data_IF_734147363823
#
_entry.id   IF_734147363823
#
_cell.length_a   1.000
_cell.length_b   1.000
_cell.length_c   1.000
_cell.angle_alpha   90.00
_cell.angle_beta   90.00
_cell.angle_gamma   90.00
#
_symmetry.space_group_name_H-M   'P 1'
#
loop_
_entity.id
_entity.type
_entity.pdbx_description
1 polymer ?
#
# COMPACT_ATOMS: atom_id res chain seq x y z
N UNK A 1 -12.10 -21.11 12.96
CA UNK A 1 -12.17 -20.67 11.78
C UNK A 1 -11.09 -20.70 10.97
N UNK A 2 -10.99 -22.04 10.23
CA UNK A 2 -10.02 -22.77 9.61
C UNK A 2 -8.37 -21.99 8.83
N UNK A 3 -7.86 -23.15 9.19
CA UNK A 3 -6.09 -22.59 8.48
C UNK A 3 -5.87 -21.95 7.10
N UNK A 4 -6.94 -23.08 6.49
CA UNK A 4 -7.27 -23.09 5.01
C UNK A 4 -7.92 -21.89 4.48
N UNK A 5 -8.55 -20.98 5.41
CA UNK A 5 -9.59 -20.07 4.65
C UNK A 5 -8.65 -18.61 4.85
N UNK A 6 -8.02 -18.44 5.44
CA UNK A 6 -6.92 -17.47 5.86
C UNK A 6 -5.37 -17.42 4.71
N UNK A 7 -5.30 -18.12 4.21
CA UNK A 7 -4.14 -18.54 3.19
C UNK A 7 -5.08 -18.17 1.76
N UNK A 8 -5.67 -19.28 1.79
CA UNK A 8 -6.92 -18.21 0.41
C UNK A 8 -7.15 -17.19 0.08
N UNK A 9 -7.80 -16.31 1.63
CA UNK A 9 -8.21 -14.73 1.24
C UNK A 9 -6.83 -14.32 1.23
N UNK A 10 -5.84 -14.63 1.82
CA UNK A 10 -4.48 -13.63 2.02
C UNK A 10 -3.95 -13.76 0.12
N UNK A 11 -4.04 -15.04 -0.32
CA UNK A 11 -3.85 -14.94 -1.73
C UNK A 11 -4.66 -14.48 -2.97
N UNK A 12 -6.03 -14.48 -2.81
CA UNK A 12 -6.89 -13.73 -3.41
C UNK A 12 -6.33 -11.96 -3.19
N UNK A 13 -6.44 -11.79 -2.24
CA UNK A 13 -6.24 -10.38 -1.82
C UNK A 13 -4.99 -9.75 -2.25
N UNK A 14 -3.69 -10.50 -2.69
CA UNK A 14 -2.75 -10.16 -3.47
C UNK A 14 -2.65 -10.36 -4.84
N UNK A 15 -3.45 -10.89 -5.31
CA UNK A 15 -3.83 -11.71 -6.64
C UNK A 15 -4.64 -10.07 -6.91
N UNK A 16 -5.39 -9.52 -6.06
CA UNK A 16 -6.23 -8.24 -6.55
C UNK A 16 -5.66 -7.16 -6.72
N UNK A 17 -4.69 -7.23 -5.41
CA UNK A 17 -3.99 -5.66 -5.59
C UNK A 17 -2.42 -5.66 -6.34
N UNK A 18 -2.02 -7.31 -6.98
CA UNK A 18 -1.45 -6.75 -7.99
C UNK A 18 -1.94 -6.43 -9.56
N UNK A 19 -2.81 -7.25 -9.08
CA UNK A 19 -3.84 -6.88 -10.73
C UNK A 19 -4.18 -5.54 -11.17
N UNK A 20 -4.70 -4.89 -9.88
CA UNK A 20 -4.77 -3.70 -9.56
C UNK A 20 -3.46 -2.67 -9.92
N UNK A 21 -2.32 -2.91 -9.04
CA UNK A 21 -1.41 -2.28 -9.67
C UNK A 21 -0.87 -2.24 -11.34
N UNK A 22 -1.36 -3.62 -11.94
CA UNK A 22 -0.98 -3.29 -12.97
C UNK A 22 -1.97 -2.83 -14.10
N UNK A 23 -3.30 -2.80 -13.36
CA UNK A 23 -4.10 -1.77 -14.42
C UNK A 23 -3.80 -0.27 -13.93
N UNK A 24 -3.32 0.18 -12.96
CA UNK A 24 -3.25 1.39 -12.78
C UNK A 24 -1.69 1.92 -13.55
N UNK A 25 -0.87 0.90 -13.74
CA UNK A 25 0.54 1.15 -14.54
C UNK A 25 0.20 0.99 -16.53
N UNK A 26 -0.84 0.33 -17.13
CA UNK A 26 -1.34 0.53 -17.71
C UNK A 26 -2.45 1.90 -18.22
N UNK A 27 -3.09 2.20 -17.32
CA UNK A 27 -4.06 3.69 -16.93
C UNK A 27 -2.78 4.91 -16.86
N UNK A 28 -1.82 5.21 -16.48
CA UNK A 28 -0.90 5.78 -16.00
C UNK A 28 -0.11 6.25 -17.51
N UNK A 29 0.14 5.24 -18.29
CA UNK A 29 0.35 5.17 -19.69
C UNK A 29 -0.43 5.66 -20.79
N UNK A 30 -1.45 5.26 -20.74
CA UNK A 30 -2.67 5.89 -21.71
C UNK A 30 -2.79 7.39 -21.01
N UNK A 31 -3.10 7.64 -19.85
CA UNK A 31 -3.66 9.14 -19.32
C UNK A 31 -2.57 9.89 -19.66
N UNK A 32 -1.03 9.35 -19.22
CA UNK A 32 0.14 10.26 -19.77
C UNK A 32 0.09 10.48 -21.63
N UNK A 33 -0.41 9.58 -22.15
CA UNK A 33 -0.43 10.37 -23.72
C UNK A 33 -1.61 10.89 -23.66
N UNK A 34 -2.63 11.33 -23.04
CA UNK A 34 -3.53 12.69 -23.39
C UNK A 34 -3.08 13.74 -22.35
N UNK A 35 -1.78 13.73 -21.96
CA UNK A 35 -1.46 14.78 -21.15
C UNK A 35 -2.25 15.34 -19.91
N UNK A 36 -2.78 14.52 -19.38
CA UNK A 36 -3.47 14.76 -18.30
C UNK A 36 -2.74 14.35 -17.34
N UNK A 37 -2.80 14.61 -15.78
CA UNK A 37 -1.92 14.67 -14.53
C UNK A 37 -1.81 12.89 -14.40
N UNK A 38 -1.12 12.39 -14.41
CA UNK A 38 -0.85 10.84 -13.98
C UNK A 38 -0.98 11.18 -12.72
N UNK A 39 -0.34 11.81 -11.64
CA UNK A 39 -0.27 11.91 -10.15
C UNK A 39 -1.75 11.84 -9.78
N UNK A 40 -3.37 11.71 -10.15
CA UNK A 40 -3.99 11.27 -9.72
C UNK A 40 -4.69 10.01 -9.24
N UNK A 41 -3.63 8.65 -10.34
CA UNK A 41 -3.92 7.70 -10.15
C UNK A 41 -2.98 6.92 -8.65
N UNK A 42 -1.74 8.01 -8.33
CA UNK A 42 -1.35 7.93 -7.37
C UNK A 42 -2.01 7.68 -5.93
N UNK A 43 -3.51 8.37 -5.88
CA UNK A 43 -4.15 9.11 -5.02
C UNK A 43 -5.01 8.18 -5.00
N UNK A 44 -5.62 7.43 -6.01
CA UNK A 44 -6.60 6.00 -6.44
C UNK A 44 -5.73 4.84 -5.78
N UNK A 45 -4.80 4.62 -6.30
CA UNK A 45 -3.86 3.41 -5.85
C UNK A 45 -4.25 3.45 -4.14
N UNK A 46 -3.58 4.51 -3.56
CA UNK A 46 -3.34 4.54 -2.56
C UNK A 46 -4.75 4.13 -1.52
N UNK A 47 -6.06 4.50 -2.33
CA UNK A 47 -7.41 4.39 -1.94
C UNK A 47 -7.56 3.32 -1.62
N UNK A 48 -7.19 2.47 -2.69
CA UNK A 48 -7.69 0.89 -2.98
C UNK A 48 -6.87 0.26 -2.26
N UNK A 49 -5.57 0.38 -2.31
CA UNK A 49 -4.40 -0.44 -0.98
C UNK A 49 -5.18 -0.59 0.35
N UNK A 50 -5.76 0.93 1.05
CA UNK A 50 -6.02 0.92 1.89
C UNK A 50 -7.16 0.10 2.35
N UNK A 51 -8.38 -0.24 1.05
CA UNK A 51 -9.62 -1.06 1.11
C UNK A 51 -8.75 -2.50 1.12
N UNK A 52 -7.96 -2.54 0.64
CA UNK A 52 -7.54 -4.48 -0.29
C UNK A 52 -7.06 -4.81 1.32
N UNK A 53 -6.13 -4.39 1.88
CA UNK A 53 -5.57 -4.68 3.19
C UNK A 53 -6.54 -4.13 4.34
N UNK A 54 -7.46 -3.35 4.49
CA UNK A 54 -8.43 -3.39 5.35
C UNK A 54 -9.19 -4.66 5.25
N UNK A 55 -9.51 -5.04 4.49
CA UNK A 55 -10.01 -6.60 3.65
C UNK A 55 -9.52 -7.82 3.85
N UNK A 56 -8.28 -7.52 4.04
CA UNK A 56 -7.34 -8.55 4.41
C UNK A 56 -7.28 -8.77 6.04
N UNK A 57 -7.24 -7.27 6.81
CA UNK A 57 -6.91 -7.68 8.58
C UNK A 57 -8.40 -7.22 8.78
N UNK A 58 -9.76 -7.32 8.34
CA UNK A 58 -10.77 -6.94 8.80
C UNK A 58 -11.08 -7.74 9.87
N UNK A 59 -10.87 -8.85 10.15
CA UNK A 59 -11.14 -9.48 11.60
C UNK A 59 -10.47 -9.08 12.99
N UNK A 60 -9.53 -8.28 12.30
CA UNK A 60 -8.78 -7.33 13.86
C UNK A 60 -9.10 -5.54 13.61
N UNK A 61 -9.40 -5.15 11.94
CA UNK A 61 -10.43 -4.25 12.25
C UNK A 61 -11.17 -4.07 12.81
N UNK A 62 -12.49 -4.84 12.39
CA UNK A 62 -13.87 -4.88 13.41
C UNK A 62 -13.58 -5.10 15.07
N UNK A 63 -12.46 -5.45 15.89
CA UNK A 63 -12.27 -5.49 16.99
C UNK A 63 -11.52 -3.89 17.18
N UNK A 64 -11.34 -3.29 16.66
CA UNK A 64 -10.51 -2.06 17.32
C UNK A 64 -11.76 -0.71 16.44
N UNK A 65 -12.42 -0.16 17.33
CA UNK A 65 -12.83 1.07 16.72
C UNK A 65 -11.73 2.58 16.83
N UNK A 66 -11.00 2.26 16.75
CA UNK A 66 -9.81 3.42 16.77
C UNK A 66 -9.41 3.21 15.16
N UNK A 67 -9.22 1.47 15.29
CA UNK A 67 -8.54 1.78 13.72
C UNK A 67 -9.48 1.94 13.07
N UNK A 68 -10.88 1.56 12.92
CA UNK A 68 -12.00 1.55 12.10
C UNK A 68 -11.84 3.41 11.57
N UNK A 69 -12.07 4.36 12.93
CA UNK A 69 -12.26 5.82 12.81
C UNK A 69 -11.22 6.01 12.14
N UNK A 70 -9.45 5.58 11.57
CA UNK A 70 -8.46 6.18 11.46
C UNK A 70 -8.41 5.60 10.10
N UNK A 71 -9.02 4.50 9.90
CA UNK A 71 -9.08 4.21 8.34
C UNK A 71 -10.44 4.46 7.43
N UNK A 72 -11.27 5.03 8.17
CA UNK A 72 -12.44 5.63 7.36
C UNK A 72 -11.95 7.51 6.97
N UNK A 73 -11.31 7.89 8.46
CA UNK A 73 -10.51 9.05 7.97
C UNK A 73 -9.32 9.07 6.90
N UNK A 74 -8.79 8.28 6.92
CA UNK A 74 -8.17 7.82 6.02
C UNK A 74 -8.35 7.92 4.29
N UNK A 75 -9.46 7.04 4.40
CA UNK A 75 -10.08 7.32 3.07
C UNK A 75 -10.93 8.35 2.89
N UNK A 76 -11.39 9.18 3.76
CA UNK A 76 -12.05 10.38 3.52
C UNK A 76 -11.45 11.42 2.76
N UNK A 77 -10.13 11.54 3.12
CA UNK A 77 -8.91 12.15 3.59
C UNK A 77 -8.51 11.90 1.52
N UNK A 78 -8.62 10.85 1.38
CA UNK A 78 -7.80 10.30 -0.01
C UNK A 78 -8.92 10.97 -1.05
N UNK A 79 -10.13 10.59 -0.54
CA UNK A 79 -11.79 10.93 -1.42
C UNK A 79 -11.41 12.99 -1.60
N UNK A 80 -10.81 13.37 -0.72
CA UNK A 80 -10.81 14.78 -0.57
C UNK A 80 -9.47 15.43 -1.40
N UNK A 81 -8.57 14.71 -1.07
CA UNK A 81 -7.79 15.00 -2.00
C UNK A 81 -7.44 14.87 -3.33
N UNK A 82 -8.09 13.50 -3.42
CA UNK A 82 -8.52 13.17 -4.64
C UNK A 82 -9.39 14.12 -6.03
N UNK A 83 -10.81 14.94 -4.90
CA UNK A 83 -11.08 15.81 -5.58
C UNK A 83 -10.82 17.62 -5.65
N UNK A 84 -9.81 17.52 -5.13
CA UNK A 84 -9.52 19.20 -4.80
C UNK A 84 -8.40 19.26 -5.24
N UNK A 85 -7.63 18.38 -6.32
CA UNK A 85 -6.53 17.76 -6.69
C UNK A 85 -6.43 19.06 -8.27
N UNK A 86 -6.03 20.50 -8.09
CA UNK A 86 -5.89 20.79 -9.68
C UNK A 86 -5.04 20.54 -10.45
N UNK A 87 -5.44 19.94 -12.01
CA UNK A 87 -4.64 19.50 -12.72
C UNK A 87 -3.66 19.62 -13.54
N UNK A 88 -3.66 21.47 -12.99
CA UNK A 88 -2.71 22.66 -13.55
C UNK A 88 -1.62 22.95 -13.19
N UNK A 89 -1.55 21.68 -12.21
CA UNK A 89 0.23 22.45 -11.39
C UNK A 89 0.77 21.10 -10.89
N UNK A 90 1.44 20.68 -11.45
CA UNK A 90 2.24 19.24 -11.42
C UNK A 90 3.21 19.83 -10.46
N UNK A 91 3.92 20.90 -10.28
CA UNK A 91 4.51 21.57 -10.25
C UNK A 91 5.23 21.39 -8.15
N UNK A 92 3.69 21.61 -7.83
CA UNK A 92 3.30 21.89 -6.65
C UNK A 92 2.66 20.82 -5.56
N UNK A 93 2.58 19.55 -6.46
CA UNK A 93 1.78 18.25 -6.50
C UNK A 93 2.61 17.39 -4.92
N UNK A 94 2.29 17.61 -3.94
CA UNK A 94 2.79 16.69 -2.40
C UNK A 94 1.55 15.63 -2.61
N UNK A 95 2.13 14.77 -2.57
CA UNK A 95 1.11 13.29 -2.44
C UNK A 95 1.30 13.05 -0.88
N UNK A 96 0.58 13.48 -0.42
CA UNK A 96 0.27 13.02 1.37
C UNK A 96 -0.51 11.96 1.35
N UNK A 97 -1.36 11.59 0.17
CA UNK A 97 -2.45 10.51 0.41
C UNK A 97 -1.48 9.02 0.47
N UNK A 98 -0.44 9.47 -0.04
CA UNK A 98 0.63 7.54 -0.38
C UNK A 98 1.22 7.56 1.49
N UNK A 99 1.36 8.84 1.89
CA UNK A 99 1.77 9.09 3.59
C UNK A 99 0.90 8.43 4.60
N UNK A 100 -0.35 9.02 4.31
CA UNK A 100 -1.61 8.42 4.80
C UNK A 100 -2.25 6.79 4.52
N UNK A 101 -1.87 6.66 3.21
CA UNK A 101 -2.43 5.03 3.12
C UNK A 101 -1.41 4.20 3.61
N UNK A 102 0.23 4.57 3.39
CA UNK A 102 1.25 3.57 3.89
C UNK A 102 1.55 3.51 5.58
N UNK A 103 1.11 4.74 6.20
CA UNK A 103 1.23 4.64 7.79
C UNK A 103 -0.36 4.04 7.92
N UNK A 104 -1.17 3.61 7.26
CA UNK A 104 -2.76 3.11 8.30
C UNK A 104 -2.30 1.64 8.13
N UNK A 105 -1.93 1.09 6.84
CA UNK A 105 -1.46 0.12 6.53
C UNK A 105 -0.32 -0.81 7.50
N UNK A 106 0.89 0.30 7.79
CA UNK A 106 1.54 -0.01 8.38
C UNK A 106 0.94 -0.32 10.24
N UNK A 107 -0.27 0.31 10.70
CA UNK A 107 -0.77 -0.33 11.94
C UNK A 107 -1.57 -0.77 11.88
N UNK A 108 -2.47 -1.59 10.73
CA UNK A 108 -3.04 -2.47 10.70
C UNK A 108 -2.13 -3.85 10.64
N UNK A 109 -0.97 -3.46 10.14
CA UNK A 109 -0.14 -5.17 10.28
C UNK A 109 0.44 -4.97 11.34
N UNK A 110 0.49 -4.24 12.37
CA UNK A 110 1.54 -3.66 13.43
C UNK A 110 0.05 -4.28 14.54
N UNK A 111 -0.85 -3.61 14.66
CA UNK A 111 -1.93 -4.37 15.18
C UNK A 111 -2.18 -5.95 14.96
N UNK A 112 -2.10 -6.25 13.99
CA UNK A 112 -2.40 -7.98 13.71
C UNK A 112 -1.66 -8.96 14.44
N UNK A 113 -0.02 -8.30 14.02
CA UNK A 113 1.18 -8.81 14.46
C UNK A 113 0.86 -8.98 16.14
N UNK A 114 0.62 -7.62 17.13
CA UNK A 114 0.81 -7.88 18.41
C UNK A 114 -0.67 -8.23 18.90
N UNK A 115 -1.56 -8.63 18.47
CA UNK A 115 -2.79 -9.28 18.58
C UNK A 115 -2.45 -11.31 18.37
N UNK A 116 -1.99 -11.60 17.50
CA UNK A 116 -1.09 -12.88 17.47
C UNK A 116 -0.37 -13.23 18.52
N UNK A 117 0.68 -12.21 18.74
CA UNK A 117 1.81 -12.29 20.02
C UNK A 117 1.02 -12.57 21.08
N UNK A 118 0.36 -11.87 21.40
CA UNK A 118 -0.71 -11.34 22.61
C UNK A 118 -0.91 -12.74 22.91
N UNK A 119 -1.88 -13.43 21.89
CA UNK A 119 -3.08 -14.63 22.16
C UNK A 119 -1.77 -16.03 22.05
N UNK A 120 -0.56 -16.19 22.14
CA UNK A 120 0.02 -16.58 21.91
C UNK A 120 0.42 -17.94 21.01
N UNK A 121 -0.11 -17.19 19.77
CA UNK A 121 -0.67 -18.11 18.26
C UNK A 121 0.92 -17.70 17.11
N UNK A 122 1.21 -19.16 17.11
CA UNK A 122 1.78 -18.62 15.63
C UNK A 122 1.41 -17.38 14.91
N UNK A 123 2.46 -17.19 14.19
CA UNK A 123 1.62 -16.08 13.07
C UNK A 123 1.65 -16.94 11.89
N UNK A 124 0.42 -17.01 10.86
CA UNK A 124 0.27 -17.94 9.72
C UNK A 124 0.24 -17.06 8.80
N UNK A 125 1.46 -17.52 7.82
CA UNK A 125 1.79 -16.56 6.38
C UNK A 125 2.72 -15.32 6.97
N UNK A 126 3.74 -15.63 8.57
CA UNK A 126 4.36 -14.77 9.22
C UNK A 126 5.42 -13.58 7.97
N UNK A 127 6.12 -14.17 7.24
CA UNK A 127 6.78 -13.88 6.08
C UNK A 127 5.76 -12.80 5.35
N UNK A 128 4.84 -12.98 5.32
CA UNK A 128 4.06 -11.83 4.23
C UNK A 128 3.55 -10.75 5.43
N UNK A 129 3.68 -10.76 6.51
CA UNK A 129 3.34 -9.74 7.30
C UNK A 129 4.18 -8.67 7.56
N UNK A 130 5.49 -9.26 7.76
CA UNK A 130 6.72 -8.75 7.92
C UNK A 130 6.94 -8.19 6.80
N UNK A 131 6.55 -8.67 5.51
CA UNK A 131 6.85 -7.79 4.49
C UNK A 131 6.26 -6.94 3.88
N UNK A 132 4.76 -7.07 4.38
CA UNK A 132 3.95 -5.67 4.43
C UNK A 132 4.60 -4.61 5.09
N UNK A 133 5.10 -5.19 6.87
CA UNK A 133 5.38 -4.24 7.42
C UNK A 133 6.73 -3.74 6.89
N UNK A 134 7.67 -4.54 6.33
CA UNK A 134 9.11 -3.81 6.38
C UNK A 134 8.41 -2.86 5.05
N UNK A 135 8.17 -3.33 3.91
CA UNK A 135 7.92 -2.28 2.31
C UNK A 135 6.84 -1.01 3.12
N UNK A 136 5.83 -1.39 3.74
CA UNK A 136 5.22 0.02 3.79
C UNK A 136 5.90 0.86 4.68
N UNK A 137 6.15 0.39 5.66
CA UNK A 137 7.28 1.28 6.47
C UNK A 137 8.72 1.95 5.94
N UNK A 138 8.90 1.27 4.99
CA UNK A 138 10.20 2.29 3.94
C UNK A 138 9.84 2.87 3.04
N UNK A 139 8.77 2.84 2.37
CA UNK A 139 7.65 3.22 1.34
C UNK A 139 7.76 4.46 2.68
N UNK A 140 6.50 4.34 3.68
CA UNK A 140 6.46 6.10 4.55
C UNK A 140 7.74 6.49 4.85
N UNK A 141 9.27 5.53 5.02
CA UNK A 141 10.32 6.77 5.52
C UNK A 141 11.11 7.39 4.62
N UNK A 142 10.96 6.91 3.38
CA UNK A 142 11.33 7.46 2.00
C UNK A 142 10.40 8.81 1.25
N UNK A 143 8.57 8.56 1.83
CA UNK A 143 8.54 9.58 1.17
C UNK A 143 8.36 10.73 2.29
N UNK A 144 8.16 10.67 3.51
CA UNK A 144 8.65 11.94 4.49
C UNK A 144 8.95 12.97 3.37
N UNK A 145 10.79 12.96 3.68
CA UNK A 145 11.89 13.31 3.26
C UNK A 145 11.41 14.14 1.81
N UNK A 146 10.88 13.05 0.84
CA UNK A 146 9.99 13.63 -0.29
C UNK A 146 9.21 15.02 -0.27
N UNK A 147 8.66 15.10 0.57
CA UNK A 147 7.28 16.14 0.88
C UNK A 147 8.35 17.50 1.30
N UNK A 148 9.60 17.37 2.22
CA UNK A 148 10.81 18.77 2.22
C UNK A 148 11.44 18.95 1.26
N UNK A 149 11.89 17.61 0.26
CA UNK A 149 12.87 17.88 -0.57
C UNK A 149 12.46 18.15 -2.17
N UNK A 150 11.19 18.46 -1.99
CA UNK A 150 10.32 19.20 -3.11
C UNK A 150 11.33 20.44 -3.54
N UNK A 151 11.33 21.24 -2.88
CA UNK A 151 11.99 22.31 -2.94
C UNK A 151 13.21 22.61 -3.11
N UNK A 152 14.11 21.11 -2.52
CA UNK A 152 15.61 20.87 -2.72
C UNK A 152 16.52 20.72 -4.18
N UNK A 153 17.35 20.58 -4.00
CA UNK A 153 17.96 20.14 -4.89
C UNK A 153 17.55 18.85 -5.61
N UNK A 154 17.62 18.92 -7.27
CA UNK A 154 16.84 18.01 -8.30
C UNK A 154 17.34 16.72 -7.87
N UNK A 155 18.89 16.69 -7.83
CA UNK A 155 19.31 15.19 -7.41
C UNK A 155 19.35 14.75 -6.29
N UNK A 156 18.72 15.17 -5.43
CA UNK A 156 18.42 14.73 -4.22
C UNK A 156 16.97 13.55 -4.00
N UNK A 157 16.56 14.62 -5.21
CA UNK A 157 14.65 13.80 -5.58
C UNK A 157 14.74 12.89 -6.27
N UNK A 158 16.09 12.41 -7.39
CA UNK A 158 16.19 11.60 -7.94
C UNK A 158 16.41 10.29 -7.26
N UNK A 159 17.84 10.47 -6.42
CA UNK A 159 18.14 9.45 -5.22
C UNK A 159 16.83 9.07 -4.47
N UNK A 160 15.84 9.52 -4.13
CA UNK A 160 14.72 8.88 -3.36
C UNK A 160 13.93 8.15 -4.58
N UNK A 161 13.60 8.86 -5.78
CA UNK A 161 13.40 7.89 -6.72
C UNK A 161 13.63 6.52 -6.72
N UNK A 162 15.33 6.95 -6.95
CA UNK A 162 15.24 4.83 -7.58
C UNK A 162 15.55 4.47 -6.59
N UNK A 163 15.94 4.62 -5.14
CA UNK A 163 15.24 3.65 -4.01
C UNK A 163 13.94 3.31 -4.14
N UNK A 164 12.93 4.31 -4.06
CA UNK A 164 11.74 4.09 -4.37
C UNK A 164 11.28 3.15 -5.29
N UNK A 165 11.50 2.59 -6.41
CA UNK A 165 12.01 2.28 -7.71
C UNK A 165 12.39 0.84 -7.44
N UNK A 166 13.69 0.46 -7.12
CA UNK A 166 14.10 -0.65 -6.41
C UNK A 166 13.27 -1.14 -4.66
N UNK A 167 12.66 -0.62 -4.21
CA UNK A 167 12.06 -0.52 -2.70
C UNK A 167 10.72 -1.68 -3.67
N UNK A 168 10.29 -0.76 -4.73
CA UNK A 168 8.67 -1.35 -5.35
C UNK A 168 8.95 -3.18 -6.04
N UNK A 169 10.51 -3.06 -7.03
CA UNK A 169 10.86 -4.03 -7.22
C UNK A 169 11.10 -5.38 -6.54
N UNK A 170 11.42 -4.84 -5.48
CA UNK A 170 11.78 -6.17 -4.44
C UNK A 170 10.70 -7.06 -4.02
N UNK A 171 9.76 -5.56 -3.81
CA UNK A 171 8.48 -6.15 -3.14
C UNK A 171 7.40 -6.68 -3.68
N UNK A 172 7.50 -6.42 -5.25
CA UNK A 172 6.62 -7.04 -6.43
C UNK A 172 7.27 -8.57 -6.99
N UNK A 173 8.53 -8.75 -6.43
CA UNK A 173 9.53 -9.76 -6.98
C UNK A 173 8.98 -10.46 -5.68
N UNK A 174 8.36 -10.53 -4.52
CA UNK A 174 8.44 -11.39 -3.53
C UNK A 174 7.10 -11.60 -3.60
N UNK A 175 6.15 -10.69 -3.62
CA UNK A 175 4.38 -11.13 -3.48
C UNK A 175 4.50 -12.15 -4.65
N UNK A 176 5.11 -11.89 -6.22
CA UNK A 176 4.89 -13.02 -6.76
C UNK A 176 5.39 -14.43 -7.04
N UNK A 177 6.71 -14.01 -5.79
CA UNK A 177 7.04 -15.83 -5.38
C UNK A 177 6.75 -15.91 -4.49
N UNK A 178 5.99 -15.25 -3.55
CA UNK A 178 4.79 -15.69 -2.33
C UNK A 178 3.87 -16.27 -2.75
N UNK A 179 3.12 -15.71 -4.24
CA UNK A 179 1.94 -16.37 -4.80
C UNK A 179 2.57 -17.51 -5.60
N UNK A 180 3.66 -18.09 -6.16
CA UNK A 180 4.24 -18.81 -6.94
C UNK A 180 4.13 -20.28 -5.85
N UNK A 181 4.75 -20.01 -4.88
CA UNK A 181 4.90 -21.02 -3.60
C UNK A 181 3.80 -21.53 -2.85
N UNK A 182 2.81 -20.47 -2.59
CA UNK A 182 1.77 -21.27 -1.92
C UNK A 182 0.68 -21.41 -3.35
N UNK A 183 0.60 -21.75 -4.41
CA UNK A 183 -0.04 -22.06 -5.71
C UNK A 183 0.53 -23.44 -6.36
N UNK A 184 1.97 -23.57 -6.07
CA UNK A 184 2.19 -25.02 -5.98
C UNK A 184 1.92 -25.69 -5.13
N UNK A 185 1.45 -25.62 -3.89
CA UNK A 185 1.10 -26.51 -2.60
C UNK A 185 -0.14 -26.95 -2.78
N UNK A 186 -1.02 -26.95 -4.20
CA UNK A 186 -2.25 -26.99 -4.35
C UNK A 186 -2.74 -27.77 -5.64
N UNK A 187 -1.65 -28.57 -6.20
CA UNK A 187 -2.05 -28.97 -7.64
C UNK A 187 -1.46 -30.68 -7.08
#
# INVERSE_FOLDING_TARGET
MGISNFRNRAGYTIVLYLGLCLLIDIASRVVGQLQINNLILFSFLSFFEILIFSYLYWSKLKKSRWLQILTVLGLTYLVYEGLTLDQSDTINYQTYARNVSSLIIVLLVLKYIFSELKAGSTLKGETLHFILLSYYSLEFMLLIPFNFLINSSVTAIMYIWDARILLNFIFYAYLTFYLWSNGKTRI
#
